data_IF_936945216825
#
_entry.id   IF_936945216825
#
_cell.length_a   1.000
_cell.length_b   1.000
_cell.length_c   1.000
_cell.angle_alpha   90.00
_cell.angle_beta   90.00
_cell.angle_gamma   90.00
#
_symmetry.space_group_name_H-M   'P 1'
#
loop_
_entity.id
_entity.type
_entity.pdbx_description
1 polymer ?
#
# COMPACT_ATOMS: atom_id res chain seq x y z
N UNK A 1 18.10 45.63 -14.59
CA UNK A 1 17.01 45.08 -15.25
C UNK A 1 16.91 43.61 -14.69
N UNK A 2 16.27 43.77 -13.57
CA UNK A 2 14.44 43.67 -13.02
C UNK A 2 13.51 42.45 -13.97
N UNK A 3 12.41 42.07 -13.61
CA UNK A 3 11.46 40.84 -13.69
C UNK A 3 12.07 39.50 -12.96
N UNK A 4 11.34 39.22 -11.69
CA UNK A 4 10.01 38.71 -11.61
C UNK A 4 9.22 37.59 -12.50
N UNK A 5 8.84 37.21 -11.92
CA UNK A 5 8.05 36.60 -10.70
C UNK A 5 7.96 34.74 -10.16
N UNK A 6 7.23 35.02 -9.02
CA UNK A 6 6.90 33.63 -8.38
C UNK A 6 5.66 32.63 -8.93
N UNK A 7 5.46 32.20 -8.91
CA UNK A 7 4.64 31.53 -8.27
C UNK A 7 4.31 29.54 -8.38
N UNK A 8 4.71 28.71 -7.15
CA UNK A 8 4.13 27.49 -6.94
C UNK A 8 4.24 27.02 -5.58
N UNK A 9 3.29 27.90 -4.54
CA UNK A 9 3.20 27.46 -3.02
C UNK A 9 1.78 27.23 -2.51
N UNK A 10 1.08 27.36 -3.50
CA UNK A 10 -0.64 27.40 -2.98
C UNK A 10 -1.54 26.48 -2.96
N UNK A 11 -0.37 25.25 -3.66
CA UNK A 11 -1.50 23.85 -4.06
C UNK A 11 -1.65 22.79 -3.19
N UNK A 12 -0.96 22.94 -2.53
CA UNK A 12 -0.50 21.63 -0.78
C UNK A 12 -1.47 21.59 0.19
N UNK A 13 -2.29 22.70 0.35
CA UNK A 13 -3.28 22.60 1.53
C UNK A 13 -4.74 22.39 1.47
N UNK A 14 -5.19 21.92 0.28
CA UNK A 14 -6.21 21.39 -0.04
C UNK A 14 -6.73 20.20 0.37
N UNK A 15 -5.85 19.15 0.35
CA UNK A 15 -5.79 17.65 0.15
C UNK A 15 -5.80 16.70 1.45
N UNK A 16 -5.78 18.09 2.91
CA UNK A 16 -5.30 17.21 4.06
C UNK A 16 -6.97 16.68 4.60
N UNK A 17 -7.68 17.69 4.75
CA UNK A 17 -8.66 17.99 5.34
C UNK A 17 -9.78 16.65 4.78
N UNK A 18 -9.47 15.85 3.81
CA UNK A 18 -10.78 15.22 3.37
C UNK A 18 -10.86 14.05 3.92
N UNK A 19 -9.74 13.27 5.02
CA UNK A 19 -9.08 12.35 5.12
C UNK A 19 -9.58 11.46 6.53
N UNK A 20 -10.45 12.23 7.09
CA UNK A 20 -10.92 12.22 8.56
C UNK A 20 -12.75 11.45 8.96
N UNK A 21 -13.14 11.77 7.65
CA UNK A 21 -14.75 11.42 7.74
C UNK A 21 -15.24 9.87 7.93
N UNK A 22 -14.45 8.98 7.62
CA UNK A 22 -15.17 7.83 7.66
C UNK A 22 -14.63 6.93 8.17
N UNK A 23 -15.37 6.27 9.51
CA UNK A 23 -14.58 5.21 10.36
C UNK A 23 -15.54 4.88 11.81
N UNK A 24 -16.82 4.46 10.69
CA UNK A 24 -17.33 3.51 12.16
C UNK A 24 -18.17 3.30 11.28
N UNK A 25 -18.06 1.80 12.30
CA UNK A 25 -19.16 0.42 12.26
C UNK A 25 -19.17 -0.23 10.91
N UNK A 26 -18.62 -1.40 10.92
CA UNK A 26 -18.91 -2.97 10.33
C UNK A 26 -17.71 -3.82 11.46
N UNK A 27 -18.33 -4.09 12.44
CA UNK A 27 -17.76 -5.57 13.41
C UNK A 27 -18.78 -6.75 12.75
N UNK A 28 -18.35 -7.79 11.79
CA UNK A 28 -18.85 -8.59 11.29
C UNK A 28 -18.58 -9.52 12.41
N UNK A 29 -19.32 -10.85 13.46
CA UNK A 29 -18.71 -11.70 14.15
C UNK A 29 -18.86 -12.95 13.21
N UNK A 30 -17.42 -13.44 13.36
CA UNK A 30 -17.24 -14.41 12.66
C UNK A 30 -17.66 -15.99 13.15
N UNK A 31 -18.47 -16.34 13.30
CA UNK A 31 -18.99 -17.55 13.95
C UNK A 31 -18.32 -18.82 13.45
N UNK A 32 -17.47 -19.60 13.70
CA UNK A 32 -16.56 -20.66 13.65
C UNK A 32 -17.42 -21.58 14.28
N UNK A 33 -18.23 -22.82 12.70
CA UNK A 33 -18.65 -23.71 12.86
C UNK A 33 -17.86 -24.71 11.95
N UNK A 34 -17.79 -25.66 12.72
CA UNK A 34 -16.62 -26.84 12.00
C UNK A 34 -17.30 -27.60 11.23
N UNK A 35 -17.65 -28.19 9.53
CA UNK A 35 -18.38 -28.58 9.47
C UNK A 35 -17.45 -29.61 8.61
N UNK A 36 -17.20 -30.94 9.34
CA UNK A 36 -16.46 -31.60 8.60
C UNK A 36 -17.41 -32.76 7.04
N UNK A 37 -17.00 -32.60 6.07
CA UNK A 37 -17.30 -33.15 4.73
C UNK A 37 -16.46 -33.24 4.12
N UNK A 38 -15.49 -34.25 4.47
CA UNK A 38 -14.44 -35.04 3.42
C UNK A 38 -15.54 -36.48 3.26
N UNK A 39 -16.44 -36.39 2.13
CA UNK A 39 -17.27 -37.90 1.61
C UNK A 39 -15.83 -38.14 0.56
N UNK A 40 -15.04 -39.33 1.03
CA UNK A 40 -14.18 -40.15 -0.33
C UNK A 40 -15.00 -40.98 -1.07
N UNK A 41 -16.00 -40.67 -2.21
CA UNK A 41 -16.35 -41.66 -2.78
C UNK A 41 -15.61 -42.66 -3.18
N UNK A 42 -15.60 -43.72 -2.76
CA UNK A 42 -15.37 -45.11 -2.81
C UNK A 42 -16.05 -45.87 -3.78
N UNK A 43 -15.67 -45.96 -5.13
CA UNK A 43 -16.04 -46.86 -6.13
C UNK A 43 -15.26 -48.04 -6.08
N UNK A 44 -16.03 -48.99 -5.60
CA UNK A 44 -15.32 -50.53 -5.84
C UNK A 44 -15.08 -50.55 -7.44
N UNK A 45 -13.81 -50.82 -7.85
CA UNK A 45 -13.82 -51.37 -9.05
C UNK A 45 -13.70 -53.25 -8.68
N UNK A 46 -13.89 -53.90 -9.67
CA UNK A 46 -13.45 -55.06 -9.57
C UNK A 46 -14.77 -56.09 -9.79
N UNK A 47 -15.71 -57.33 -10.11
CA UNK A 47 -15.16 -57.53 -11.67
C UNK A 47 -16.59 -58.15 -12.08
N UNK A 48 -16.61 -58.02 -13.65
CA UNK A 48 -16.84 -59.91 -14.13
C UNK A 48 -16.46 -60.77 -14.14
N UNK A 49 -16.37 -61.98 -14.16
CA UNK A 49 -15.26 -63.37 -14.74
C UNK A 49 -16.55 -63.95 -15.33
N UNK A 50 -16.52 -63.89 -16.75
CA UNK A 50 -17.37 -65.07 -17.64
C UNK A 50 -18.09 -65.58 -17.77
N UNK A 51 -19.15 -65.69 -18.67
CA UNK A 51 -19.89 -66.34 -19.20
C UNK A 51 -20.42 -66.45 -20.89
N UNK A 52 -20.13 -67.15 -21.35
CA UNK A 52 -20.67 -67.52 -23.11
C UNK A 52 -20.39 -66.98 -24.20
N UNK A 53 -19.24 -67.34 -24.79
CA UNK A 53 -19.56 -67.54 -26.38
C UNK A 53 -21.15 -67.17 -26.83
N UNK A 54 -21.37 -66.43 -27.31
CA UNK A 54 -22.44 -66.23 -28.67
C UNK A 54 -22.43 -65.28 -29.64
N UNK A 55 -21.95 -65.11 -31.16
CA UNK A 55 -21.96 -64.70 -32.12
C UNK A 55 -23.41 -63.76 -32.04
N UNK A 56 -23.34 -62.64 -31.80
CA UNK A 56 -24.19 -61.47 -31.77
C UNK A 56 -23.53 -59.98 -32.32
N UNK A 57 -22.04 -59.75 -32.78
CA UNK A 57 -21.50 -58.35 -32.86
C UNK A 57 -22.24 -57.67 -34.51
N UNK A 58 -22.79 -58.31 -35.23
CA UNK A 58 -22.75 -58.31 -36.86
C UNK A 58 -24.48 -57.75 -37.25
N UNK A 59 -24.89 -57.72 -35.93
CA UNK A 59 -26.71 -57.12 -36.25
C UNK A 59 -27.31 -56.08 -35.90
N UNK A 60 -26.22 -55.10 -34.54
CA UNK A 60 -26.40 -54.20 -33.90
C UNK A 60 -26.89 -52.62 -34.83
N UNK A 61 -26.76 -52.83 -35.99
CA UNK A 61 -27.01 -51.47 -36.53
C UNK A 61 -27.34 -51.60 -37.64
N UNK A 62 -28.77 -52.41 -38.00
CA UNK A 62 -29.99 -52.77 -38.72
C UNK A 62 -30.87 -51.43 -38.69
N UNK A 63 -30.63 -50.56 -38.20
CA UNK A 63 -32.37 -50.00 -37.74
C UNK A 63 -31.63 -48.13 -37.79
N UNK A 64 -31.19 -47.81 -39.06
CA UNK A 64 -30.70 -46.35 -39.59
C UNK A 64 -32.34 -45.98 -38.93
N UNK A 65 -33.41 -46.25 -39.06
CA UNK A 65 -34.65 -45.55 -38.21
C UNK A 65 -34.34 -45.02 -37.08
N UNK A 66 -34.27 -46.17 -36.06
CA UNK A 66 -33.88 -46.12 -34.45
C UNK A 66 -32.17 -44.82 -34.32
N UNK A 67 -31.14 -44.70 -35.77
CA UNK A 67 -30.03 -43.87 -35.11
C UNK A 67 -30.49 -42.26 -35.50
N UNK A 68 -31.41 -42.08 -36.93
CA UNK A 68 -31.81 -40.92 -37.14
C UNK A 68 -32.81 -40.58 -36.44
N UNK A 69 -33.78 -41.30 -35.25
CA UNK A 69 -34.96 -41.30 -34.06
C UNK A 69 -34.19 -40.89 -32.94
N UNK A 70 -32.96 -41.08 -32.79
CA UNK A 70 -32.10 -40.90 -32.04
C UNK A 70 -31.17 -39.57 -31.77
N UNK A 71 -31.02 -39.08 -33.26
CA UNK A 71 -30.21 -38.26 -33.72
C UNK A 71 -31.29 -37.29 -33.79
N UNK A 72 -32.64 -37.02 -33.80
CA UNK A 72 -33.74 -36.11 -33.76
C UNK A 72 -33.98 -36.18 -32.93
N UNK A 73 -33.91 -36.75 -31.50
CA UNK A 73 -34.05 -36.69 -30.14
C UNK A 73 -32.96 -36.13 -29.56
N UNK A 74 -32.13 -36.23 -29.74
CA UNK A 74 -30.64 -35.95 -29.60
C UNK A 74 -30.89 -33.78 -29.55
N UNK A 75 -31.09 -33.81 -31.25
CA UNK A 75 -30.90 -32.68 -31.45
C UNK A 75 -32.23 -32.14 -31.57
N UNK A 76 -33.21 -32.46 -30.87
CA UNK A 76 -34.66 -31.27 -30.41
C UNK A 76 -34.48 -31.41 -28.87
N UNK A 77 -33.59 -31.97 -28.07
CA UNK A 77 -33.26 -31.99 -26.75
C UNK A 77 -32.49 -30.79 -26.73
N UNK A 78 -31.61 -30.90 -28.15
CA UNK A 78 -30.59 -29.69 -27.99
C UNK A 78 -31.04 -28.36 -28.09
N UNK A 79 -32.20 -28.67 -29.19
CA UNK A 79 -33.17 -27.56 -29.40
C UNK A 79 -33.47 -26.48 -28.43
N UNK A 80 -34.45 -27.75 -27.56
CA UNK A 80 -35.16 -27.78 -25.93
C UNK A 80 -34.43 -27.00 -25.25
N UNK A 81 -33.16 -27.35 -24.97
CA UNK A 81 -32.07 -26.58 -24.35
C UNK A 81 -31.74 -25.09 -24.71
N UNK A 82 -31.84 -25.03 -25.80
CA UNK A 82 -31.18 -24.06 -26.16
C UNK A 82 -32.62 -22.90 -26.16
N UNK A 83 -33.65 -23.19 -26.41
CA UNK A 83 -34.84 -22.50 -25.89
C UNK A 83 -34.80 -22.35 -25.07
N UNK A 84 -34.63 -23.03 -23.84
CA UNK A 84 -34.77 -23.10 -22.17
C UNK A 84 -34.39 -21.46 -21.82
N UNK A 85 -34.98 -20.98 -21.33
CA UNK A 85 -35.05 -19.37 -20.70
C UNK A 85 -34.21 -19.94 -19.84
N UNK A 86 -33.26 -21.20 -19.16
CA UNK A 86 -32.36 -21.30 -18.53
C UNK A 86 -31.34 -21.01 -18.80
N UNK A 87 -31.27 -20.98 -19.98
CA UNK A 87 -29.59 -20.40 -20.54
C UNK A 87 -29.60 -19.55 -20.57
N UNK A 88 -30.57 -18.80 -21.29
CA UNK A 88 -30.61 -17.05 -21.22
C UNK A 88 -30.00 -16.34 -19.81
N UNK A 89 -30.80 -16.86 -18.93
CA UNK A 89 -30.57 -16.72 -17.83
C UNK A 89 -29.15 -16.72 -17.23
N UNK A 90 -28.47 -17.97 -17.54
CA UNK A 90 -27.41 -18.40 -17.35
C UNK A 90 -26.39 -17.22 -17.92
N UNK A 91 -26.43 -17.02 -19.14
CA UNK A 91 -25.62 -16.09 -20.07
C UNK A 91 -25.86 -14.73 -19.75
N UNK A 92 -26.82 -14.00 -19.11
CA UNK A 92 -27.23 -13.23 -18.27
C UNK A 92 -26.72 -12.61 -16.89
N UNK A 93 -26.71 -13.77 -16.29
CA UNK A 93 -25.66 -14.08 -15.31
C UNK A 93 -24.93 -14.03 -15.38
N UNK A 94 -23.73 -14.43 -16.19
CA UNK A 94 -22.09 -15.00 -17.03
C UNK A 94 -21.94 -13.54 -17.19
N UNK A 95 -22.79 -12.81 -17.93
CA UNK A 95 -22.44 -11.26 -18.94
C UNK A 95 -22.62 -10.70 -17.08
N UNK A 96 -23.20 -10.59 -15.99
CA UNK A 96 -23.27 -9.45 -14.43
C UNK A 96 -22.26 -10.09 -14.16
N UNK A 97 -21.71 -11.21 -13.75
CA UNK A 97 -20.77 -11.58 -12.92
C UNK A 97 -19.32 -11.01 -13.85
N UNK A 98 -19.23 -11.32 -15.26
CA UNK A 98 -18.24 -10.59 -16.33
C UNK A 98 -18.19 -9.04 -15.80
N UNK A 99 -19.07 -8.66 -15.74
CA UNK A 99 -19.57 -6.96 -15.96
C UNK A 99 -18.77 -6.64 -14.34
N UNK A 100 -19.17 -6.82 -13.33
CA UNK A 100 -18.77 -6.97 -12.09
C UNK A 100 -17.52 -7.33 -11.74
N UNK A 101 -16.99 -8.46 -12.42
CA UNK A 101 -15.52 -8.81 -12.55
C UNK A 101 -14.56 -7.82 -13.11
N UNK A 102 -15.21 -7.34 -14.06
CA UNK A 102 -14.35 -6.01 -14.92
C UNK A 102 -14.24 -5.00 -13.96
N UNK A 103 -15.24 -4.11 -13.35
CA UNK A 103 -15.39 -3.33 -12.74
C UNK A 103 -14.38 -3.58 -11.59
N UNK A 104 -14.28 -4.45 -10.88
CA UNK A 104 -13.54 -4.29 -9.55
C UNK A 104 -12.08 -4.63 -10.00
N UNK A 105 -12.07 -5.21 -11.03
CA UNK A 105 -10.75 -5.44 -12.07
C UNK A 105 -9.78 -3.93 -12.25
N UNK A 106 -10.46 -3.32 -12.83
CA UNK A 106 -10.37 -2.13 -13.11
C UNK A 106 -10.21 -1.00 -12.05
N UNK A 107 -10.91 -1.12 -10.91
CA UNK A 107 -10.75 -0.53 -8.98
C UNK A 107 -9.75 -1.09 -8.77
N UNK A 108 -9.32 -2.47 -8.77
CA UNK A 108 -8.02 -2.66 -8.63
C UNK A 108 -6.65 -2.69 -9.44
N UNK A 109 -6.71 -2.25 -10.26
CA UNK A 109 -5.71 -1.32 -11.27
C UNK A 109 -5.33 -0.20 -10.44
N UNK A 110 -6.64 0.51 -10.95
CA UNK A 110 -6.28 2.07 -10.30
C UNK A 110 -5.52 2.08 -8.98
N UNK A 111 -5.93 1.40 -8.13
CA UNK A 111 -5.34 1.40 -6.48
C UNK A 111 -3.99 0.77 -6.30
N UNK A 112 -3.80 -0.22 -7.31
CA UNK A 112 -2.19 -0.73 -7.33
C UNK A 112 -1.44 1.01 -8.23
N UNK A 113 -1.63 1.52 -9.05
CA UNK A 113 -1.73 2.84 -9.77
C UNK A 113 -1.24 3.68 -8.24
N UNK A 114 -2.05 3.59 -7.93
CA UNK A 114 -1.93 4.77 -6.80
C UNK A 114 -0.86 4.40 -5.63
N UNK A 115 -0.90 3.34 -5.39
CA UNK A 115 0.10 2.68 -4.62
C UNK A 115 1.23 2.98 -4.94
N UNK A 116 1.19 2.41 -6.44
CA UNK A 116 2.84 2.48 -7.39
C UNK A 116 3.39 3.85 -6.68
N UNK A 117 2.46 4.67 -7.38
CA UNK A 117 2.68 6.40 -7.32
C UNK A 117 3.57 6.74 -6.09
N UNK A 118 2.58 6.53 -4.91
CA UNK A 118 2.71 6.82 -3.65
C UNK A 118 3.82 6.15 -3.37
N UNK A 119 4.65 4.85 -3.21
CA UNK A 119 5.55 4.25 -2.99
C UNK A 119 6.86 5.26 -4.06
N UNK A 120 6.95 5.69 -5.18
CA UNK A 120 7.55 6.27 -5.78
C UNK A 120 7.82 7.71 -5.00
N UNK A 121 6.81 7.99 -4.99
CA UNK A 121 7.13 9.43 -3.87
C UNK A 121 8.11 9.44 -2.91
N UNK A 122 7.73 8.34 -2.24
CA UNK A 122 8.45 8.33 -0.89
C UNK A 122 9.77 7.31 -1.09
N UNK A 123 10.18 6.85 -1.92
CA UNK A 123 11.17 6.66 -2.44
C UNK A 123 11.89 7.54 -3.21
N UNK A 124 11.40 8.24 -3.54
CA UNK A 124 12.36 9.75 -4.23
C UNK A 124 12.31 10.62 -2.45
N UNK A 125 11.69 11.19 -1.83
CA UNK A 125 11.66 12.14 -0.42
C UNK A 125 12.50 10.75 0.75
N UNK A 126 12.92 9.41 0.66
CA UNK A 126 13.86 8.74 0.84
C UNK A 126 15.05 9.32 0.36
N UNK A 127 15.38 9.21 -0.64
CA UNK A 127 16.57 9.14 -1.90
C UNK A 127 17.03 10.91 -1.54
N UNK A 128 16.07 12.07 -1.31
CA UNK A 128 16.56 13.03 -1.24
C UNK A 128 16.64 13.64 0.25
N UNK A 129 16.40 13.21 1.42
CA UNK A 129 16.77 13.36 2.69
C UNK A 129 17.42 12.47 3.08
N UNK A 130 17.36 11.33 3.07
CA UNK A 130 18.20 10.30 3.72
C UNK A 130 18.91 9.43 2.87
N UNK A 131 18.82 9.02 1.47
CA UNK A 131 19.64 9.02 0.89
C UNK A 131 21.05 9.55 0.32
N UNK A 132 22.35 8.71 0.50
CA UNK A 132 23.47 9.44 0.47
C UNK A 132 24.05 9.22 -1.22
N UNK A 133 23.73 10.43 -2.06
CA UNK A 133 23.73 10.70 -3.17
C UNK A 133 24.94 11.28 -3.76
N UNK A 134 25.39 12.00 -3.17
CA UNK A 134 26.58 12.73 -3.57
C UNK A 134 28.21 12.34 -2.70
N UNK A 135 28.50 10.98 -3.53
CA UNK A 135 29.81 10.91 -2.81
C UNK A 135 30.07 11.01 -0.87
N UNK A 136 29.15 11.83 -0.80
CA UNK A 136 29.11 11.92 0.66
C UNK A 136 28.82 10.46 1.80
N UNK A 137 29.31 10.38 2.73
CA UNK A 137 29.36 9.42 3.95
C UNK A 137 27.75 9.34 4.54
N UNK A 138 27.40 10.72 4.26
CA UNK A 138 26.21 11.43 5.43
C UNK A 138 24.83 11.77 3.88
N UNK A 139 23.78 11.22 5.08
CA UNK A 139 22.86 11.97 4.47
C UNK A 139 22.71 13.78 4.56
N UNK A 140 21.68 13.93 4.11
CA UNK A 140 21.55 15.50 4.34
C UNK A 140 20.78 15.80 5.77
N UNK A 141 19.89 15.22 6.04
CA UNK A 141 19.50 14.91 7.06
C UNK A 141 20.63 15.07 8.60
N UNK A 142 21.46 14.09 8.49
CA UNK A 142 22.42 13.68 9.33
C UNK A 142 23.38 15.15 9.39
N UNK A 143 23.45 15.62 7.68
CA UNK A 143 24.59 16.91 8.00
C UNK A 143 23.78 17.91 8.51
N UNK A 144 22.30 18.05 8.47
CA UNK A 144 22.01 19.15 9.42
C UNK A 144 21.86 18.97 10.81
N UNK A 145 21.86 17.73 11.31
CA UNK A 145 21.72 17.18 12.90
C UNK A 145 23.44 17.63 13.19
N UNK A 146 24.40 17.32 12.68
CA UNK A 146 25.88 17.93 12.52
C UNK A 146 25.78 19.23 12.78
N UNK A 147 25.27 19.95 11.67
CA UNK A 147 25.72 21.29 11.81
C UNK A 147 24.89 21.56 12.60
N UNK A 148 23.47 21.52 13.06
CA UNK A 148 23.39 21.92 14.56
C UNK A 148 23.67 21.84 15.76
N UNK A 149 24.15 20.50 16.12
CA UNK A 149 24.88 19.98 16.54
C UNK A 149 26.30 21.11 17.25
N UNK A 150 26.66 21.53 15.59
CA UNK A 150 28.29 22.23 15.70
C UNK A 150 27.54 23.93 16.18
N UNK A 151 26.55 24.50 15.86
CA UNK A 151 25.98 25.17 16.41
C UNK A 151 26.03 25.65 17.45
N UNK A 152 25.22 24.51 18.19
CA UNK A 152 25.03 24.59 19.59
C UNK A 152 25.85 24.62 20.54
N UNK A 153 26.92 23.51 19.99
CA UNK A 153 28.48 23.84 20.99
C UNK A 153 28.91 25.30 20.90
N UNK A 154 28.80 25.71 19.75
CA UNK A 154 29.55 27.12 19.38
C UNK A 154 28.68 28.05 20.36
N UNK A 155 27.81 28.21 20.43
CA UNK A 155 26.18 29.06 21.18
C UNK A 155 27.04 28.63 22.94
N UNK A 156 27.36 27.83 23.17
CA UNK A 156 27.65 26.93 24.57
C UNK A 156 29.42 27.55 24.70
N UNK A 157 29.84 27.86 23.73
CA UNK A 157 31.43 28.35 23.85
C UNK A 157 31.02 30.01 24.06
N UNK A 158 30.32 30.48 23.28
CA UNK A 158 29.88 32.25 23.16
C UNK A 158 29.47 32.13 24.67
N UNK A 159 28.27 31.73 25.16
CA UNK A 159 27.62 31.73 26.40
C UNK A 159 28.92 31.65 28.06
N UNK A 160 29.41 30.56 27.96
CA UNK A 160 30.19 30.54 29.33
C UNK A 160 31.62 30.41 28.81
N UNK A 161 31.93 30.89 27.31
CA UNK A 161 33.37 30.96 27.48
C UNK A 161 34.26 29.38 26.92
N UNK A 162 35.26 29.39 26.73
CA UNK A 162 35.89 28.38 26.57
C UNK A 162 36.61 27.91 27.49
N UNK A 163 35.92 26.87 28.14
CA UNK A 163 36.32 25.80 29.34
C UNK A 163 37.94 25.41 29.24
N UNK A 164 38.36 25.77 29.66
CA UNK A 164 40.00 25.01 30.03
C UNK A 164 40.02 24.44 30.87
N UNK A 165 40.40 23.44 30.56
CA UNK A 165 40.44 22.71 32.27
C UNK A 165 41.49 22.91 33.14
N UNK A 166 42.24 23.94 33.03
CA UNK A 166 43.62 23.94 33.89
C UNK A 166 43.31 25.29 34.72
N UNK A 167 43.49 25.54 35.61
CA UNK A 167 43.52 27.33 36.42
C UNK A 167 44.69 27.92 35.39
N UNK A 168 44.78 28.31 34.44
CA UNK A 168 45.70 29.47 34.08
C UNK A 168 44.88 30.88 34.04
N UNK A 169 45.13 31.76 35.19
CA UNK A 169 44.47 32.60 35.67
C UNK A 169 45.07 33.92 35.69
N UNK A 170 47.22 33.62 34.77
CA UNK A 170 47.46 34.40 34.52
C UNK A 170 48.01 34.91 33.20
N UNK A 171 47.12 34.32 32.25
CA UNK A 171 47.11 35.08 30.70
C UNK A 171 46.18 35.78 30.57
N UNK A 172 46.33 36.75 30.61
CA UNK A 172 45.38 37.82 29.60
C UNK A 172 45.10 37.69 28.27
N UNK A 173 43.97 37.13 28.16
CA UNK A 173 43.64 36.56 26.61
C UNK A 173 42.54 35.73 26.75
N UNK A 174 42.01 34.97 28.01
CA UNK A 174 41.18 33.97 27.79
C UNK A 174 39.77 34.54 27.50
N UNK A 175 39.44 34.33 26.89
CA UNK A 175 37.72 34.81 26.00
C UNK A 175 36.82 34.06 27.01
N UNK A 176 36.06 35.09 27.66
CA UNK A 176 35.18 35.12 28.57
C UNK A 176 34.12 34.66 28.15
N UNK A 177 33.43 34.21 29.01
CA UNK A 177 31.77 34.03 28.35
C UNK A 177 30.66 34.99 27.91
N UNK A 178 29.94 35.27 27.52
CA UNK A 178 28.90 36.44 27.13
C UNK A 178 28.50 37.19 28.28
N UNK A 179 28.02 35.79 29.07
CA UNK A 179 27.77 35.93 30.66
C UNK A 179 28.48 36.25 31.95
N UNK A 180 29.34 36.32 31.59
CA UNK A 180 30.68 36.59 32.31
C UNK A 180 31.25 37.98 32.14
N UNK A 181 31.29 38.66 30.89
CA UNK A 181 31.37 39.69 30.19
C UNK A 181 30.42 40.39 30.44
N UNK A 182 29.02 40.32 30.60
CA UNK A 182 27.75 41.68 30.14
C UNK A 182 26.94 40.69 31.15
N UNK A 183 26.85 40.32 32.41
CA UNK A 183 25.83 39.83 32.71
C UNK A 183 24.36 40.29 33.25
N UNK A 184 24.29 41.80 33.20
CA UNK A 184 23.11 42.50 33.26
C UNK A 184 22.54 42.71 32.08
N UNK A 185 23.23 42.80 31.04
CA UNK A 185 22.36 42.95 29.42
C UNK A 185 22.36 41.30 28.73
N UNK A 186 22.94 40.44 29.32
CA UNK A 186 22.66 38.92 29.18
C UNK A 186 21.16 38.46 29.55
N UNK A 187 20.93 38.83 30.92
CA UNK A 187 20.11 38.60 31.67
C UNK A 187 18.77 39.41 31.03
N UNK A 188 18.55 40.89 31.05
CA UNK A 188 17.74 41.74 30.02
C UNK A 188 16.84 40.83 28.89
N UNK A 189 17.88 40.33 28.40
CA UNK A 189 17.95 40.25 27.12
C UNK A 189 17.05 38.70 26.58
N UNK A 190 17.86 38.17 27.69
CA UNK A 190 17.39 36.58 27.54
C UNK A 190 15.95 36.48 28.42
N UNK A 191 15.34 37.57 29.36
CA UNK A 191 13.79 37.69 29.73
C UNK A 191 12.75 38.46 28.80
N UNK A 192 13.98 38.99 28.26
CA UNK A 192 12.73 40.13 27.01
C UNK A 192 12.67 38.70 25.67
N UNK A 193 13.82 37.81 25.84
CA UNK A 193 12.64 36.71 24.86
C UNK A 193 12.01 36.05 25.61
N UNK A 194 11.98 35.58 26.59
CA UNK A 194 11.09 34.34 27.33
C UNK A 194 10.12 34.84 27.17
N UNK A 195 9.78 36.34 27.41
CA UNK A 195 8.56 37.07 27.70
C UNK A 195 7.51 36.64 26.30
N UNK A 196 8.48 36.88 24.84
CA UNK A 196 7.57 37.12 23.58
C UNK A 196 7.00 35.66 23.37
N UNK A 197 7.84 34.83 23.84
CA UNK A 197 7.21 32.84 23.51
C UNK A 197 6.09 32.84 24.64
N UNK A 198 5.58 34.00 25.70
CA UNK A 198 4.14 33.78 26.18
C UNK A 198 3.31 34.95 25.85
N UNK A 199 3.60 35.54 24.70
CA UNK A 199 2.60 36.31 24.08
C UNK A 199 2.16 35.32 22.74
#
# INVERSE_FOLDING_TARGET
MSLGDSNTRDEVEENVTAIRASTEDDYVHINNESSSDDEYLSSDQENPPMGGSNNHLDSQFHDLSSLNNHAKYFSNSILQSLDSSDVDKALVLEAQISGNLNNENQKLVEKTSILQAKLGSLQSLFDAYFGTKDNSKISRVERLRNEINAIEKRLERLKYGRQVSFPTSLIKGQKCGVIEEYPVEYFEARDKVLERIQE
#
